data_IF_629276558575
#
_entry.id   IF_629276558575
#
_cell.length_a   1.000
_cell.length_b   1.000
_cell.length_c   1.000
_cell.angle_alpha   90.00
_cell.angle_beta   90.00
_cell.angle_gamma   90.00
#
_symmetry.space_group_name_H-M   'P 1'
#
loop_
_entity.id
_entity.type
_entity.pdbx_description
1 polymer ?
#
# COMPACT_ATOMS: atom_id res chain seq x y z
N UNK A 1 -18.28 8.41 -12.02
CA UNK A 1 -19.06 7.33 -10.42
C UNK A 1 -18.50 7.06 -10.05
N UNK A 2 -18.62 6.04 -9.20
CA UNK A 2 -18.52 4.43 -8.42
C UNK A 2 -18.46 3.58 -9.05
N UNK A 3 -18.84 3.66 -10.34
CA UNK A 3 -19.52 2.25 -11.08
C UNK A 3 -18.48 1.60 -11.81
N UNK A 4 -17.18 2.61 -11.97
CA UNK A 4 -15.95 2.03 -12.68
C UNK A 4 -15.07 1.87 -12.05
N UNK A 5 -14.48 0.29 -11.37
CA UNK A 5 -13.54 0.26 -10.50
C UNK A 5 -12.65 0.08 -11.40
N UNK A 6 -11.53 0.88 -11.52
CA UNK A 6 -10.29 1.38 -12.46
C UNK A 6 -9.07 1.10 -11.39
N UNK A 7 -8.32 0.31 -11.38
CA UNK A 7 -6.86 0.03 -10.24
C UNK A 7 -5.98 1.57 -10.66
N UNK A 8 -6.29 2.55 -10.03
CA UNK A 8 -5.23 4.05 -9.94
C UNK A 8 -3.50 3.89 -9.60
N UNK A 9 -3.50 2.63 -8.73
CA UNK A 9 -1.99 1.93 -8.53
C UNK A 9 -2.29 0.42 -8.15
N UNK A 10 -0.82 -0.34 -8.13
CA UNK A 10 -0.84 -1.40 -7.42
C UNK A 10 0.51 -1.02 -6.08
N UNK A 11 0.24 -1.01 -5.06
CA UNK A 11 1.18 -1.18 -3.76
C UNK A 11 1.90 -2.15 -3.98
N UNK A 12 3.48 -2.47 -4.72
CA UNK A 12 4.31 -3.22 -5.01
C UNK A 12 4.54 -3.31 -3.90
N UNK A 13 4.67 -4.46 -2.67
CA UNK A 13 5.65 -5.04 -1.92
C UNK A 13 7.17 -4.92 -2.50
N UNK A 14 7.55 -4.03 -1.75
CA UNK A 14 9.24 -4.24 -1.91
C UNK A 14 9.78 -5.14 -1.34
N UNK A 15 8.93 -6.93 -0.93
CA UNK A 15 9.45 -7.53 0.24
C UNK A 15 10.63 -8.56 -0.72
N UNK A 16 11.94 -7.95 -0.60
CA UNK A 16 12.99 -8.72 -0.63
C UNK A 16 12.75 -10.02 -0.15
N UNK A 17 11.90 -11.17 -0.63
CA UNK A 17 11.64 -12.50 0.11
C UNK A 17 12.98 -13.36 -0.49
N UNK A 18 13.73 -13.25 1.03
CA UNK A 18 14.86 -14.05 0.97
C UNK A 18 14.71 -15.62 1.21
N UNK A 19 13.58 -15.66 0.80
CA UNK A 19 12.79 -17.29 1.32
C UNK A 19 11.10 -17.33 -0.15
N UNK A 20 11.13 -18.34 -1.22
CA UNK A 20 10.21 -18.43 -2.09
C UNK A 20 9.21 -19.57 -1.43
N UNK A 21 9.03 -19.91 -0.61
CA UNK A 21 8.17 -20.83 0.60
C UNK A 21 7.13 -20.30 1.17
N UNK A 22 8.01 -19.46 2.40
CA UNK A 22 6.74 -18.17 2.99
C UNK A 22 5.70 -17.46 2.50
N UNK A 23 4.60 -17.19 2.54
CA UNK A 23 3.57 -16.82 1.90
C UNK A 23 3.93 -15.13 1.92
N UNK A 24 3.52 -14.36 1.11
CA UNK A 24 3.95 -12.92 0.99
C UNK A 24 2.73 -12.38 2.14
N UNK A 25 2.74 -10.98 2.85
CA UNK A 25 2.50 -10.56 3.99
C UNK A 25 1.15 -10.06 2.64
N UNK A 26 -0.03 -9.88 4.02
CA UNK A 26 -1.67 -9.81 3.26
C UNK A 26 -1.73 -8.16 3.56
N UNK A 27 -1.96 -7.57 3.07
CA UNK A 27 -3.03 -6.18 3.44
C UNK A 27 -4.30 -6.36 3.90
N UNK A 28 -4.39 -5.78 4.93
CA UNK A 28 -5.54 -6.13 5.79
C UNK A 28 -6.37 -4.84 5.87
N UNK A 29 -5.82 -3.42 6.20
CA UNK A 29 -6.44 -2.50 6.26
C UNK A 29 -5.79 -1.25 5.57
N UNK A 30 -6.91 -0.36 5.09
CA UNK A 30 -5.72 0.85 4.70
C UNK A 30 -6.53 2.05 5.15
N UNK A 31 -5.90 3.30 5.62
CA UNK A 31 -6.49 4.44 5.90
C UNK A 31 -5.51 5.72 5.47
N UNK A 32 -6.37 6.53 5.01
CA UNK A 32 -5.44 8.06 4.48
C UNK A 32 -5.65 9.05 5.78
N UNK A 33 -4.89 9.57 5.48
CA UNK A 33 -4.26 10.61 6.22
C UNK A 33 -5.65 11.79 6.23
N UNK A 34 -6.03 12.55 7.06
CA UNK A 34 -7.07 13.68 6.90
C UNK A 34 -6.75 14.65 5.44
N UNK A 35 -5.21 15.27 5.71
CA UNK A 35 -4.80 15.84 4.21
C UNK A 35 -4.41 15.19 3.49
N UNK A 36 -4.76 13.96 2.83
CA UNK A 36 -4.51 13.11 1.47
C UNK A 36 -3.06 12.88 1.26
N UNK A 37 -2.09 13.41 2.07
CA UNK A 37 -0.67 13.51 1.73
C UNK A 37 -0.62 11.75 2.40
N UNK A 38 -0.55 11.03 3.18
CA UNK A 38 0.01 9.67 3.66
C UNK A 38 -1.28 8.65 3.62
N UNK A 39 -0.65 7.41 2.91
CA UNK A 39 -1.01 6.44 3.04
C UNK A 39 -0.81 5.03 3.92
N UNK A 40 -1.32 5.44 4.91
CA UNK A 40 -1.06 3.94 5.97
C UNK A 40 -1.55 2.57 5.56
N UNK A 41 -0.64 1.32 5.67
CA UNK A 41 -1.29 -0.25 4.91
C UNK A 41 -1.09 -0.91 6.06
N UNK A 42 -1.59 -1.29 6.79
CA UNK A 42 -1.44 -2.81 7.80
C UNK A 42 -1.65 -3.90 7.16
N UNK A 43 -0.25 -5.39 7.54
CA UNK A 43 -0.47 -5.90 7.24
C UNK A 43 -0.47 -6.95 8.56
N UNK A 44 -0.27 -8.13 7.42
CA UNK A 44 -0.44 -9.82 8.57
C UNK A 44 0.95 -9.95 9.13
N UNK A 45 1.87 -9.19 8.26
CA UNK A 45 3.35 -9.59 9.21
C UNK A 45 3.03 -8.67 10.63
N UNK A 46 2.58 -8.22 11.11
CA UNK A 46 2.66 -7.16 11.99
C UNK A 46 2.89 -5.46 11.87
N UNK A 47 3.42 -5.23 10.37
CA UNK A 47 4.14 -4.06 10.10
C UNK A 47 2.86 -3.12 9.59
N UNK A 48 3.46 -2.10 9.84
CA UNK A 48 2.20 -1.03 9.06
C UNK A 48 3.33 0.17 7.91
N UNK A 49 2.83 -0.25 6.96
CA UNK A 49 3.52 0.64 5.52
C UNK A 49 3.31 1.84 5.33
N UNK A 50 3.97 2.78 5.17
CA UNK A 50 3.54 4.25 5.09
C UNK A 50 4.29 4.67 3.56
N UNK A 51 3.31 5.82 3.07
CA UNK A 51 3.78 6.01 1.92
C UNK A 51 3.03 7.71 1.86
N UNK A 52 4.24 8.11 1.14
CA UNK A 52 3.82 9.54 1.14
C UNK A 52 3.71 9.50 -0.39
N UNK A 53 2.22 10.86 -0.56
CA UNK A 53 2.07 11.45 -2.02
C UNK A 53 3.07 12.28 -2.31
N UNK A 54 4.14 12.37 -3.02
CA UNK A 54 5.06 12.89 -3.43
C UNK A 54 4.06 13.16 -4.84
N UNK A 55 3.59 15.00 -4.95
CA UNK A 55 3.60 15.51 -5.96
C UNK A 55 4.75 15.97 -6.54
N UNK A 56 4.54 14.87 -8.01
CA UNK A 56 6.15 14.93 -8.63
C UNK A 56 5.63 16.28 -9.40
N UNK A 57 7.17 17.56 -9.31
CA UNK A 57 7.20 18.37 -9.75
C UNK A 57 7.18 18.36 -10.92
N UNK A 58 5.73 18.61 -11.82
CA UNK A 58 5.69 19.25 -13.48
C UNK A 58 6.71 19.66 -13.97
#
# INVERSE_FOLDING_TARGET
>A
DLEGKIVVDELRQEVLSTNSKAQAPQCISLAWSADGQTLFAGYTDNLIRVWQVSMAAR
#
